data_IF_408856645845
#
_entry.id   IF_408856645845
#
_cell.length_a   1.000
_cell.length_b   1.000
_cell.length_c   1.000
_cell.angle_alpha   90.00
_cell.angle_beta   90.00
_cell.angle_gamma   90.00
#
_symmetry.space_group_name_H-M   'P 1'
#
loop_
_entity.id
_entity.type
_entity.pdbx_description
1 polymer ?
#
# COMPACT_ATOMS: atom_id res chain seq x y z
N UNK A 1 6.92 -51.88 -45.68
CA UNK A 1 8.03 -51.07 -45.38
C UNK A 1 7.54 -49.64 -45.85
N UNK A 2 7.03 -48.89 -44.99
CA UNK A 2 6.73 -47.33 -44.99
C UNK A 2 7.17 -46.73 -44.01
N UNK A 3 8.35 -45.91 -44.37
CA UNK A 3 9.28 -45.18 -43.58
C UNK A 3 8.75 -43.78 -43.09
N UNK A 4 8.14 -43.70 -41.78
CA UNK A 4 7.68 -42.73 -40.89
C UNK A 4 8.76 -41.15 -41.32
N UNK A 5 8.38 -40.53 -42.29
CA UNK A 5 8.76 -39.06 -42.39
C UNK A 5 8.87 -37.85 -41.02
N UNK A 6 9.43 -38.44 -40.25
CA UNK A 6 9.75 -37.43 -38.91
C UNK A 6 9.65 -35.72 -39.48
N UNK A 7 9.10 -35.18 -39.75
CA UNK A 7 9.09 -33.71 -39.97
C UNK A 7 9.61 -32.86 -39.03
N UNK A 8 11.32 -32.90 -38.95
CA UNK A 8 11.98 -31.58 -38.05
C UNK A 8 11.77 -30.62 -38.47
N UNK A 9 10.69 -30.07 -37.43
CA UNK A 9 10.48 -28.46 -37.24
C UNK A 9 12.16 -27.56 -37.32
N UNK A 10 11.71 -26.56 -38.70
CA UNK A 10 13.57 -26.04 -38.27
C UNK A 10 14.00 -25.07 -37.18
N UNK A 11 15.31 -25.27 -36.72
CA UNK A 11 15.43 -25.22 -35.10
C UNK A 11 15.00 -23.15 -35.20
N UNK A 12 14.94 -22.37 -36.93
CA UNK A 12 14.71 -21.14 -36.78
C UNK A 12 13.14 -21.06 -36.04
N UNK A 13 12.15 -21.76 -36.39
CA UNK A 13 11.23 -21.41 -35.87
C UNK A 13 10.76 -22.15 -34.45
N UNK A 14 11.44 -22.74 -33.71
CA UNK A 14 11.62 -22.97 -32.41
C UNK A 14 12.50 -21.93 -31.36
N UNK A 15 13.60 -20.96 -32.12
CA UNK A 15 14.40 -20.18 -31.51
C UNK A 15 13.25 -18.67 -31.85
N UNK A 16 12.60 -18.57 -33.10
CA UNK A 16 11.18 -17.61 -32.77
C UNK A 16 10.18 -17.51 -32.13
N UNK A 17 9.59 -19.10 -31.74
CA UNK A 17 8.85 -19.32 -30.93
C UNK A 17 8.94 -19.21 -29.77
N UNK A 18 10.38 -19.29 -28.85
CA UNK A 18 11.12 -19.30 -27.89
C UNK A 18 11.24 -17.64 -27.26
N UNK A 19 11.39 -16.65 -28.62
CA UNK A 19 11.84 -15.22 -28.44
C UNK A 19 10.43 -14.35 -28.45
N UNK A 20 9.34 -15.34 -29.12
CA UNK A 20 8.31 -14.58 -28.99
C UNK A 20 7.51 -14.87 -27.69
N UNK A 21 7.80 -15.86 -27.36
CA UNK A 21 7.34 -16.41 -25.46
C UNK A 21 7.80 -15.35 -24.48
N UNK A 22 9.05 -14.69 -24.80
CA UNK A 22 9.92 -13.43 -24.09
C UNK A 22 8.81 -12.73 -23.41
N UNK A 23 7.57 -12.39 -24.28
CA UNK A 23 6.86 -10.76 -24.70
C UNK A 23 5.97 -10.85 -23.47
N UNK A 24 5.88 -11.78 -22.38
CA UNK A 24 4.57 -11.57 -21.56
C UNK A 24 5.43 -10.67 -20.53
N UNK A 25 5.86 -9.28 -20.92
CA UNK A 25 6.36 -8.50 -19.90
C UNK A 25 4.73 -8.17 -18.70
N UNK A 26 4.23 -8.95 -18.00
CA UNK A 26 3.34 -9.05 -17.45
C UNK A 26 3.81 -7.02 -16.56
N UNK A 27 2.94 -6.35 -17.44
CA UNK A 27 2.90 -4.86 -16.73
C UNK A 27 2.54 -4.96 -15.63
N UNK A 28 2.39 -5.44 -14.55
CA UNK A 28 2.47 -5.39 -12.81
C UNK A 28 2.77 -4.13 -12.40
N UNK A 29 1.31 -3.16 -13.06
CA UNK A 29 1.20 -1.39 -12.59
C UNK A 29 1.45 -1.75 -11.11
N UNK A 30 2.66 -0.71 -10.51
CA UNK A 30 2.67 -1.00 -8.74
C UNK A 30 1.06 -0.87 -8.43
N UNK A 31 1.21 -2.25 -7.43
CA UNK A 31 -0.73 -1.51 -7.44
C UNK A 31 -0.27 -0.64 -6.22
N UNK A 32 -1.28 0.26 -6.58
CA UNK A 32 -2.15 1.62 -6.32
C UNK A 32 -1.97 1.71 -4.28
N UNK A 33 -1.15 2.11 -3.72
CA UNK A 33 -0.99 2.04 -2.28
C UNK A 33 -2.12 2.16 -1.67
N UNK A 34 -3.00 3.07 -2.31
CA UNK A 34 -4.54 3.07 -1.46
C UNK A 34 -5.14 2.02 -1.99
N UNK A 35 -5.02 1.21 -2.93
CA UNK A 35 -6.31 0.28 -2.73
C UNK A 35 -5.47 -0.57 -2.28
N UNK A 36 -4.18 -1.08 -1.82
CA UNK A 36 -3.31 -2.17 -1.19
C UNK A 36 -4.52 -1.63 0.59
N UNK A 37 -3.99 -0.24 0.78
CA UNK A 37 -4.50 0.19 2.26
C UNK A 37 -6.20 -0.13 2.42
N UNK A 38 -6.92 0.09 1.41
CA UNK A 38 -8.16 -0.15 1.44
C UNK A 38 -8.38 -1.43 1.58
N UNK A 39 -7.72 -2.46 0.71
CA UNK A 39 -8.02 -4.31 0.84
C UNK A 39 -7.70 -4.61 2.38
N UNK A 40 -6.42 -4.06 3.00
CA UNK A 40 -5.95 -4.72 3.94
C UNK A 40 -6.84 -4.09 5.52
N UNK A 41 -7.43 -2.71 5.60
CA UNK A 41 -8.26 -2.46 6.44
C UNK A 41 -9.46 -3.20 6.64
N UNK A 42 -9.82 -4.04 5.88
CA UNK A 42 -11.31 -4.58 5.77
C UNK A 42 -10.48 -5.73 6.28
N UNK A 43 -9.92 -6.43 6.56
CA UNK A 43 -9.15 -7.26 7.52
C UNK A 43 -8.38 -7.16 9.06
N UNK A 44 -8.90 -5.46 9.21
CA UNK A 44 -8.75 -5.40 10.57
C UNK A 44 -10.07 -5.92 11.34
N UNK A 45 -9.23 -6.20 12.71
CA UNK A 45 -10.57 -6.84 13.69
C UNK A 45 -9.85 -6.07 14.97
N UNK A 46 -10.61 -5.72 16.15
CA UNK A 46 -10.69 -4.70 17.24
C UNK A 46 -9.87 -5.67 18.16
N UNK A 47 -8.61 -4.90 19.09
CA UNK A 47 -7.71 -6.10 19.59
C UNK A 47 -6.89 -6.04 19.51
N UNK A 48 -6.39 -6.20 18.15
CA UNK A 48 -5.47 -6.23 17.22
C UNK A 48 -4.22 -5.33 18.09
N UNK A 49 -2.79 -6.20 18.32
CA UNK A 49 -1.77 -5.25 19.27
C UNK A 49 -0.95 -4.17 17.94
N UNK A 50 -0.32 -3.34 18.04
CA UNK A 50 0.31 -2.57 17.09
C UNK A 50 1.08 -3.00 16.11
N UNK A 51 1.57 -3.65 16.67
CA UNK A 51 2.80 -4.29 15.40
C UNK A 51 1.94 -5.48 14.63
N UNK A 52 0.93 -6.34 14.73
CA UNK A 52 -0.35 -6.99 14.18
C UNK A 52 -0.83 -5.95 12.70
N UNK A 53 -1.03 -4.19 13.14
CA UNK A 53 -1.95 -3.74 12.50
C UNK A 53 -0.80 -3.36 11.82
N UNK A 54 0.53 -3.13 11.84
CA UNK A 54 1.04 -2.39 10.82
C UNK A 54 1.89 -3.61 9.99
N UNK A 55 1.80 -4.77 10.98
CA UNK A 55 2.07 -6.17 9.99
C UNK A 55 1.09 -6.20 8.85
N UNK A 56 -0.08 -6.03 9.05
CA UNK A 56 -1.00 -6.51 8.22
C UNK A 56 -1.07 -5.43 7.04
N UNK A 57 -1.47 -3.87 7.83
CA UNK A 57 -1.68 -2.72 6.61
C UNK A 57 -0.07 -2.33 6.05
N UNK A 58 1.14 -2.85 6.02
CA UNK A 58 2.15 -2.46 5.94
C UNK A 58 2.74 -1.70 6.04
N UNK A 59 4.47 -0.94 6.24
CA UNK A 59 5.05 0.08 6.45
C UNK A 59 5.50 0.49 5.21
N UNK A 60 5.68 -0.36 3.94
CA UNK A 60 6.39 -0.08 2.84
C UNK A 60 5.77 1.27 2.13
N UNK A 61 6.52 2.76 1.67
CA UNK A 61 6.48 3.65 1.25
C UNK A 61 6.21 3.55 -0.90
N UNK A 62 5.31 4.39 -0.61
CA UNK A 62 4.87 4.43 -2.21
C UNK A 62 5.81 5.25 -3.21
N UNK A 63 6.74 4.17 -3.87
CA UNK A 63 7.88 4.85 -4.93
C UNK A 63 7.25 5.07 -6.24
N UNK A 64 7.54 6.17 -6.99
CA UNK A 64 7.22 6.44 -7.99
C UNK A 64 8.16 6.86 -8.80
N UNK A 65 8.31 6.00 -9.80
CA UNK A 65 9.64 5.92 -11.12
C UNK A 65 9.42 7.33 -12.16
N UNK A 66 10.57 8.54 -11.99
CA UNK A 66 10.12 9.32 -12.93
C UNK A 66 10.65 9.33 -14.47
N UNK A 67 11.47 8.01 -14.27
CA UNK A 67 11.75 8.17 -16.09
C UNK A 67 11.43 6.82 -16.43
N UNK A 68 10.63 6.14 -16.72
CA UNK A 68 10.19 5.07 -17.12
C UNK A 68 11.40 3.55 -17.03
N UNK A 69 11.32 3.33 -18.26
CA UNK A 69 12.26 1.91 -17.96
C UNK A 69 14.19 2.45 -17.93
N UNK A 70 14.38 3.82 -17.87
CA UNK A 70 15.78 4.33 -16.86
C UNK A 70 15.76 4.02 -15.66
N UNK A 71 14.33 3.74 -15.27
CA UNK A 71 14.47 3.37 -13.38
C UNK A 71 15.16 2.22 -13.11
N UNK A 72 15.15 1.52 -14.17
CA UNK A 72 15.76 -0.29 -13.81
C UNK A 72 17.17 0.23 -13.93
N UNK A 73 18.16 1.39 -14.75
CA UNK A 73 19.65 1.42 -15.04
C UNK A 73 20.01 2.51 -13.78
N UNK A 74 18.63 3.32 -12.69
CA UNK A 74 19.27 4.40 -12.32
C UNK A 74 18.26 4.41 -10.88
N UNK A 75 18.52 4.12 -10.18
CA UNK A 75 17.98 3.51 -8.70
C UNK A 75 17.46 5.08 -7.78
N UNK A 76 18.12 6.26 -8.47
CA UNK A 76 18.08 7.48 -8.73
C UNK A 76 16.79 8.56 -8.83
N UNK A 77 16.45 7.62 -9.79
CA UNK A 77 14.56 8.17 -10.33
C UNK A 77 13.67 7.37 -9.89
N UNK A 78 13.84 6.80 -8.77
CA UNK A 78 12.49 6.83 -7.80
C UNK A 78 12.56 7.96 -6.44
N UNK A 79 11.21 8.27 -6.90
CA UNK A 79 10.76 9.28 -5.67
C UNK A 79 9.75 8.52 -4.27
N UNK A 80 9.95 8.96 -3.80
CA UNK A 80 9.17 8.19 -2.44
C UNK A 80 7.91 9.36 -2.29
N UNK A 81 6.60 8.68 -3.04
CA UNK A 81 5.52 9.70 -3.08
C UNK A 81 4.79 10.20 -1.85
N UNK A 82 4.85 8.59 -1.29
CA UNK A 82 3.77 8.91 0.31
C UNK A 82 4.78 7.78 1.24
N UNK A 83 4.77 8.29 2.40
CA UNK A 83 4.90 7.45 3.49
C UNK A 83 3.22 6.55 4.20
N UNK A 84 4.22 5.63 4.41
CA UNK A 84 2.96 4.51 4.88
C UNK A 84 3.23 4.08 6.17
N UNK A 85 2.63 4.47 7.67
CA UNK A 85 1.52 5.05 7.52
C UNK A 85 1.87 6.42 6.63
N UNK A 86 1.06 7.00 6.28
CA UNK A 86 1.56 8.48 5.99
C UNK A 86 1.50 10.02 7.19
N UNK A 87 0.60 9.51 8.38
CA UNK A 87 1.11 10.14 9.27
C UNK A 87 0.52 9.67 10.44
N UNK A 88 1.73 9.63 11.87
CA UNK A 88 1.22 9.22 12.93
C UNK A 88 1.34 10.35 13.49
N UNK A 89 0.13 10.11 14.53
CA UNK A 89 -0.21 11.28 15.85
C UNK A 89 -0.07 10.82 17.58
N UNK A 90 0.63 11.09 18.14
CA UNK A 90 -0.10 10.28 19.49
C UNK A 90 -0.50 11.45 20.56
N UNK A 91 -1.50 10.81 21.08
CA UNK A 91 -1.84 11.89 22.49
C UNK A 91 -2.12 10.83 23.95
N UNK A 92 -2.73 11.11 25.06
CA UNK A 92 -2.81 11.27 26.34
C UNK A 92 -4.17 11.60 26.30
N UNK A 93 -5.13 10.67 27.10
CA UNK A 93 -6.42 11.08 27.68
C UNK A 93 -6.18 11.36 29.08
N UNK A 94 -7.17 12.35 29.65
CA UNK A 94 -7.03 12.19 30.98
C UNK A 94 -7.18 11.49 31.59
N UNK A 95 -7.10 10.25 31.28
CA UNK A 95 -7.45 9.13 32.43
C UNK A 95 -5.92 8.22 32.34
N UNK A 96 -5.10 8.49 31.36
CA UNK A 96 -3.62 8.24 31.13
C UNK A 96 -3.64 7.10 29.84
N UNK A 97 -4.71 7.11 29.37
CA UNK A 97 -4.69 6.23 28.18
C UNK A 97 -3.97 6.38 27.00
N UNK A 98 -2.84 5.51 26.44
CA UNK A 98 -2.27 6.14 25.34
C UNK A 98 -3.07 6.17 24.48
N UNK A 99 -3.19 7.41 23.57
CA UNK A 99 -3.32 7.23 22.27
C UNK A 99 -2.79 7.56 21.00
N UNK A 100 -2.59 5.93 20.01
CA UNK A 100 -1.95 6.83 18.78
C UNK A 100 -2.88 6.40 17.72
N UNK A 101 -2.41 7.48 16.50
CA UNK A 101 -3.60 7.80 15.22
C UNK A 101 -2.34 7.09 14.23
N UNK A 102 -2.84 6.32 13.27
CA UNK A 102 -1.72 6.13 12.17
C UNK A 102 -2.79 6.28 11.18
N UNK A 103 -2.39 7.21 10.43
CA UNK A 103 -3.24 7.66 8.92
C UNK A 103 -2.75 6.98 7.83
N UNK A 104 -3.36 6.46 7.48
CA UNK A 104 -3.78 5.49 5.76
C UNK A 104 -3.58 6.46 4.49
N UNK A 105 -3.32 6.10 3.73
CA UNK A 105 -4.40 7.27 2.68
C UNK A 105 -4.86 5.71 2.14
N UNK A 106 -6.13 6.05 1.67
CA UNK A 106 -7.02 5.15 1.39
C UNK A 106 -7.62 5.21 0.10
N UNK A 107 -7.68 7.10 -0.26
CA UNK A 107 -8.72 7.44 -1.36
C UNK A 107 -7.86 8.37 -2.25
N UNK A 108 -8.37 9.11 -3.17
CA UNK A 108 -7.76 9.80 -4.29
C UNK A 108 -9.41 10.84 -4.75
N UNK A 109 -8.88 11.89 -3.93
CA UNK A 109 -9.92 13.16 -4.31
C UNK A 109 -9.69 13.96 -4.95
N UNK A 110 -7.88 14.77 -5.26
CA UNK A 110 -7.57 15.33 -5.84
C UNK A 110 -6.24 15.24 -6.47
N UNK A 111 -5.23 15.45 -7.70
CA UNK A 111 -4.73 15.42 -8.66
C UNK A 111 -3.66 16.31 -8.20
N UNK A 112 -3.40 17.33 -7.27
CA UNK A 112 -2.75 18.50 -7.16
C UNK A 112 -1.30 18.10 -6.23
N UNK A 113 -1.32 16.63 -5.94
CA UNK A 113 -0.14 16.28 -5.81
C UNK A 113 0.22 16.04 -3.94
N UNK A 114 -0.73 16.79 -3.16
CA UNK A 114 -0.90 17.21 -1.72
C UNK A 114 -1.54 15.98 -1.15
N UNK A 115 -1.56 15.77 0.15
CA UNK A 115 -2.31 14.34 1.10
C UNK A 115 -3.49 15.03 1.79
N UNK A 116 -4.01 15.05 1.12
CA UNK A 116 -5.62 15.68 2.41
C UNK A 116 -5.79 15.02 2.72
N UNK A 117 -6.11 15.48 4.40
CA UNK A 117 -6.81 14.61 5.69
C UNK A 117 -8.02 13.59 5.03
N UNK A 118 -8.85 14.50 4.19
CA UNK A 118 -10.45 13.65 3.71
C UNK A 118 -9.83 12.32 2.60
N UNK A 119 -8.48 11.96 2.11
CA UNK A 119 -8.22 10.76 1.51
C UNK A 119 -7.44 9.74 2.79
N UNK A 120 -7.26 10.45 3.83
CA UNK A 120 -6.93 9.40 4.67
C UNK A 120 -7.82 8.54 5.76
N UNK A 121 -7.40 7.31 6.33
CA UNK A 121 -8.56 6.61 7.00
C UNK A 121 -7.62 6.45 8.68
N UNK A 122 -8.14 7.19 9.11
CA UNK A 122 -7.25 6.99 10.79
C UNK A 122 -7.48 5.58 11.75
N UNK A 123 -6.22 4.99 11.99
CA UNK A 123 -6.40 3.63 12.93
C UNK A 123 -6.22 4.13 14.06
N UNK A 124 -7.03 3.91 14.69
CA UNK A 124 -6.91 4.34 16.47
C UNK A 124 -6.66 3.25 17.11
N UNK A 125 -5.30 3.43 18.07
CA UNK A 125 -5.01 2.29 19.06
C UNK A 125 -4.84 3.23 20.24
N UNK A 126 -5.49 2.00 21.24
CA UNK A 126 -5.59 2.65 22.59
C UNK A 126 -4.55 1.49 23.25
N UNK A 127 -3.41 1.86 24.37
CA UNK A 127 -2.47 0.92 24.70
C UNK A 127 -1.93 0.14 23.80
N UNK A 128 -1.58 0.79 22.73
CA UNK A 128 -1.07 -0.29 21.49
C UNK A 128 -2.38 -1.21 20.86
N UNK A 129 -3.27 -0.73 21.26
CA UNK A 129 -4.54 -2.42 20.91
C UNK A 129 -5.08 -1.06 19.84
N UNK A 130 -5.85 -1.87 18.99
CA UNK A 130 -6.89 -1.20 18.15
C UNK A 130 -8.16 -1.13 18.80
N UNK A 131 -8.30 -0.28 18.65
CA UNK A 131 -9.74 0.25 18.95
C UNK A 131 -10.95 0.54 17.89
N UNK A 132 -10.15 1.07 16.88
CA UNK A 132 -11.22 1.16 15.79
C UNK A 132 -10.76 1.74 14.75
N UNK A 133 -11.44 2.35 13.77
CA UNK A 133 -10.87 3.09 12.63
C UNK A 133 -12.18 3.96 11.88
N UNK A 134 -11.22 4.83 11.16
CA UNK A 134 -12.40 6.14 10.34
C UNK A 134 -12.47 7.37 11.04
N UNK A 135 -13.16 8.28 10.70
CA UNK A 135 -13.12 9.90 10.93
C UNK A 135 -14.59 9.86 12.29
N UNK A 136 -14.86 8.58 11.27
CA UNK A 136 -16.12 8.84 12.63
C UNK A 136 -16.10 8.73 13.92
N UNK A 137 -15.21 7.24 14.23
CA UNK A 137 -14.64 6.43 15.11
C UNK A 137 -13.46 7.84 15.79
N UNK A 138 -12.52 7.94 15.19
CA UNK A 138 -11.68 9.12 15.84
C UNK A 138 -11.88 10.31 16.59
N UNK A 139 -13.62 10.76 15.84
CA UNK A 139 -14.18 12.08 16.29
C UNK A 139 -14.64 12.04 17.70
N UNK A 140 -15.80 11.17 17.65
CA UNK A 140 -16.26 10.16 19.09
C UNK A 140 -15.20 10.19 20.19
N UNK A 141 -14.05 9.32 19.78
CA UNK A 141 -13.13 8.97 20.90
C UNK A 141 -12.68 10.62 21.09
N UNK A 142 -11.92 11.40 20.19
CA UNK A 142 -11.31 12.76 21.06
C UNK A 142 -12.25 13.68 21.28
N UNK A 143 -13.38 13.69 20.73
CA UNK A 143 -14.73 14.79 21.75
C UNK A 143 -14.84 14.03 23.23
N UNK A 144 -15.14 12.75 23.21
CA UNK A 144 -15.05 12.17 24.65
C UNK A 144 -13.83 12.62 25.20
N UNK A 145 -13.10 13.07 24.97
CA UNK A 145 -11.76 13.46 25.50
C UNK A 145 -11.35 14.73 25.73
N UNK A 146 -11.92 15.50 24.66
CA UNK A 146 -11.17 17.05 24.73
C UNK A 146 -9.99 17.01 24.03
N UNK A 147 -9.60 16.01 23.26
CA UNK A 147 -8.28 15.42 22.79
C UNK A 147 -7.92 16.71 21.75
N UNK A 148 -7.06 17.68 21.95
CA UNK A 148 -6.67 18.45 20.49
C UNK A 148 -5.91 17.15 19.64
N UNK A 149 -5.58 17.36 18.24
CA UNK A 149 -5.01 16.65 17.17
C UNK A 149 -4.28 17.73 16.83
N UNK A 150 -2.73 17.51 15.73
CA UNK A 150 -1.83 18.76 15.33
C UNK A 150 -2.08 18.50 14.05
#
# INVERSE_FOLDING_TARGET
MIGSSRRRLPRMYVIAALLLAGILVACTTPANLRARNRGRINQLSIGLVRDEVLALLGTEPQWVCLGGPACILLPMLYLERATNPHRIERAETPDGTELEILFYQTETRKADGAIADNELTPIVLEDGRLVGWGWIFLRQNTERYDIKLD
#
